data_IF_628440898378
#
_entry.id   IF_628440898378
#
_cell.length_a   1.000
_cell.length_b   1.000
_cell.length_c   1.000
_cell.angle_alpha   90.00
_cell.angle_beta   90.00
_cell.angle_gamma   90.00
#
_symmetry.space_group_name_H-M   'P 1'
#
loop_
_entity.id
_entity.type
_entity.pdbx_description
1 polymer ?
#
# COMPACT_ATOMS: atom_id res chain seq x y z
N UNK A 1 -52.45 -64.45 3.74
CA UNK A 1 -52.26 -63.27 3.41
C UNK A 1 -50.77 -62.87 4.56
N UNK A 2 -49.52 -62.83 4.14
CA UNK A 2 -48.28 -62.40 4.78
C UNK A 2 -47.65 -61.14 4.08
N UNK A 3 -47.36 -60.16 4.92
CA UNK A 3 -47.14 -58.95 4.89
C UNK A 3 -45.58 -59.20 4.78
N UNK A 4 -44.83 -58.46 3.57
CA UNK A 4 -43.50 -58.81 3.06
C UNK A 4 -43.23 -57.13 4.02
N UNK A 5 -41.74 -56.33 4.88
CA UNK A 5 -41.33 -55.51 5.00
C UNK A 5 -40.69 -55.25 3.79
N UNK A 6 -40.92 -54.04 3.77
CA UNK A 6 -40.06 -52.76 2.45
C UNK A 6 -38.90 -52.40 3.31
N UNK A 7 -37.49 -52.36 2.35
CA UNK A 7 -36.70 -52.11 2.70
C UNK A 7 -36.68 -50.27 2.36
N UNK A 8 -35.68 -49.43 3.42
CA UNK A 8 -35.10 -48.24 2.64
C UNK A 8 -34.33 -48.20 1.87
N UNK A 9 -34.54 -47.34 1.03
CA UNK A 9 -33.37 -47.05 0.50
C UNK A 9 -32.78 -45.41 0.97
N UNK A 10 -31.75 -45.49 1.71
CA UNK A 10 -30.17 -44.56 1.88
C UNK A 10 -30.21 -43.58 0.72
N UNK A 11 -30.40 -42.70 0.54
CA UNK A 11 -29.59 -41.57 -0.37
C UNK A 11 -28.74 -40.73 0.47
N UNK A 12 -27.31 -41.17 0.03
CA UNK A 12 -26.44 -40.37 0.74
C UNK A 12 -26.38 -38.64 0.00
N UNK A 13 -26.82 -38.12 0.40
CA UNK A 13 -26.19 -36.58 -0.06
C UNK A 13 -24.85 -36.06 0.30
N UNK A 14 -24.02 -36.23 -0.97
CA UNK A 14 -22.73 -35.69 -0.75
C UNK A 14 -22.93 -34.13 -1.22
N UNK A 15 -22.61 -33.04 -0.04
CA UNK A 15 -22.72 -31.95 -0.25
C UNK A 15 -21.13 -31.36 -0.83
N UNK A 16 -20.90 -31.08 -1.64
CA UNK A 16 -19.26 -30.57 -2.05
C UNK A 16 -19.39 -29.03 -1.65
N UNK A 17 -19.30 -28.51 -0.59
CA UNK A 17 -18.76 -26.83 -0.04
C UNK A 17 -17.56 -26.58 -1.18
N UNK A 18 -18.16 -25.87 -2.08
CA UNK A 18 -16.95 -24.95 -2.66
C UNK A 18 -15.97 -23.97 -1.81
N UNK A 19 -15.19 -24.06 -0.63
CA UNK A 19 -14.72 -22.87 -0.37
C UNK A 19 -14.10 -22.09 -1.10
N UNK A 20 -14.71 -20.86 -1.43
CA UNK A 20 -14.39 -19.30 -1.92
C UNK A 20 -13.18 -18.91 -1.20
N UNK A 21 -12.65 -18.82 -1.65
CA UNK A 21 -11.06 -18.58 -1.13
C UNK A 21 -11.26 -16.88 -1.23
N UNK A 22 -11.52 -16.37 -0.09
CA UNK A 22 -11.58 -14.61 -0.60
C UNK A 22 -10.10 -14.38 -0.18
N UNK A 23 -9.66 -13.40 -1.32
CA UNK A 23 -8.36 -13.29 -1.27
C UNK A 23 -8.42 -11.71 0.02
N UNK A 24 -7.51 -12.21 1.03
CA UNK A 24 -7.70 -10.61 1.87
C UNK A 24 -7.46 -9.69 0.97
N UNK A 25 -8.01 -8.67 1.63
CA UNK A 25 -7.57 -7.08 1.14
C UNK A 25 -6.25 -7.04 1.24
N UNK A 26 -5.35 -7.01 0.88
CA UNK A 26 -3.48 -6.89 0.21
C UNK A 26 -3.87 -5.30 0.43
N UNK A 27 -3.95 -4.65 1.90
CA UNK A 27 -3.41 -3.78 2.07
C UNK A 27 -1.96 -3.15 1.34
N UNK A 28 -2.42 -2.79 -0.02
CA UNK A 28 -0.79 -2.39 -0.77
C UNK A 28 -0.20 -1.73 0.12
N UNK A 29 0.65 -2.64 0.87
CA UNK A 29 1.86 -1.68 1.08
C UNK A 29 2.78 -0.94 1.10
N UNK A 30 2.71 0.51 0.69
CA UNK A 30 3.85 1.55 -0.30
C UNK A 30 2.72 1.64 -1.25
N UNK A 31 1.55 2.60 -1.14
CA UNK A 31 1.16 3.07 -2.31
C UNK A 31 0.63 4.61 -2.43
N UNK A 32 0.40 5.30 -3.04
CA UNK A 32 -0.25 6.42 -3.55
C UNK A 32 -1.65 6.36 -3.77
N UNK A 33 -2.27 7.37 -2.91
CA UNK A 33 -4.20 7.58 -2.85
C UNK A 33 -3.98 8.75 -3.59
N UNK A 34 -4.52 8.16 -4.93
CA UNK A 34 -5.15 8.87 -6.25
C UNK A 34 -6.63 9.51 -5.91
N UNK A 35 -6.92 11.10 -5.81
CA UNK A 35 -8.11 11.79 -5.39
C UNK A 35 -8.68 12.50 -6.52
N UNK A 36 -10.12 12.56 -5.99
CA UNK A 36 -10.83 13.02 -6.98
C UNK A 36 -10.54 14.89 -7.20
N UNK A 37 -9.41 15.41 -6.30
CA UNK A 37 -9.26 16.54 -6.34
C UNK A 37 -7.92 16.92 -5.70
N UNK A 38 -7.24 18.04 -5.92
CA UNK A 38 -6.13 18.22 -5.37
C UNK A 38 -6.09 18.39 -4.13
N UNK A 39 -6.09 17.52 -3.41
CA UNK A 39 -5.78 18.33 -1.78
C UNK A 39 -6.29 16.74 -1.05
N UNK A 40 -6.03 16.68 0.84
CA UNK A 40 -5.93 15.76 1.32
C UNK A 40 -7.50 15.64 1.40
N UNK A 41 -8.60 16.75 1.42
CA UNK A 41 -9.61 16.43 1.75
C UNK A 41 -10.99 15.61 0.88
N UNK A 42 -10.13 15.55 -0.07
CA UNK A 42 -10.75 14.99 -1.55
C UNK A 42 -10.99 13.44 -1.40
N UNK A 43 -11.66 13.00 -1.82
CA UNK A 43 -11.86 11.17 -1.56
C UNK A 43 -11.37 10.60 -2.34
N UNK A 44 -10.44 9.71 -2.07
CA UNK A 44 -9.75 8.67 -2.18
C UNK A 44 -10.63 7.97 -3.50
N UNK A 45 -10.03 7.92 -4.70
CA UNK A 45 -10.76 7.07 -5.76
C UNK A 45 -10.23 6.19 -6.41
N UNK A 46 -8.78 5.82 -5.93
CA UNK A 46 -7.94 4.68 -6.26
C UNK A 46 -6.96 4.77 -5.71
N UNK A 47 -6.04 3.45 -5.27
CA UNK A 47 -5.12 2.98 -4.78
C UNK A 47 -3.91 2.84 -5.79
N UNK A 48 -2.72 3.68 -5.76
CA UNK A 48 -1.74 3.47 -6.73
C UNK A 48 -0.80 2.26 -6.53
N UNK A 49 0.00 1.57 -6.44
CA UNK A 49 0.79 0.60 -6.06
C UNK A 49 2.18 1.42 -6.21
N UNK A 50 3.28 1.27 -5.50
CA UNK A 50 4.54 1.87 -6.07
C UNK A 50 5.67 0.97 -6.84
N UNK A 51 5.65 1.63 -7.76
CA UNK A 51 6.29 0.77 -8.87
C UNK A 51 5.49 0.94 -10.27
N UNK A 52 4.22 1.21 -10.36
CA UNK A 52 3.33 1.85 -10.88
C UNK A 52 3.14 2.26 -11.89
N UNK A 53 3.52 2.68 -13.15
CA UNK A 53 3.55 3.49 -14.02
C UNK A 53 2.19 4.44 -13.95
N UNK A 54 2.31 5.94 -14.19
CA UNK A 54 1.31 6.62 -14.68
C UNK A 54 1.41 7.70 -15.89
N UNK A 55 0.32 7.89 -16.13
CA UNK A 55 0.63 8.93 -17.52
C UNK A 55 0.07 10.24 -16.69
N UNK A 56 1.57 11.66 -16.69
CA UNK A 56 0.92 12.53 -15.69
C UNK A 56 1.05 13.62 -17.16
N UNK A 57 0.26 14.12 -16.78
CA UNK A 57 -0.95 15.19 -17.62
C UNK A 57 0.17 16.67 -17.14
N UNK A 58 -0.33 17.27 -16.01
CA UNK A 58 -0.23 18.50 -15.31
C UNK A 58 0.03 18.42 -13.41
N UNK A 59 1.58 19.36 -12.75
CA UNK A 59 1.44 19.20 -11.64
C UNK A 59 0.72 20.75 -11.43
N UNK A 60 0.27 21.56 -12.00
CA UNK A 60 -0.73 22.44 -11.21
C UNK A 60 0.70 23.69 -11.81
N UNK A 61 0.43 25.01 -11.89
CA UNK A 61 1.27 25.97 -12.11
C UNK A 61 1.88 26.43 -10.52
N UNK A 62 3.07 27.39 -11.11
CA UNK A 62 3.79 28.20 -10.13
C UNK A 62 4.40 27.41 -8.67
N UNK A 63 4.35 27.77 -7.36
CA UNK A 63 5.27 27.01 -6.19
C UNK A 63 3.78 26.11 -5.65
N UNK A 64 3.08 25.90 -6.05
CA UNK A 64 1.88 24.98 -5.33
C UNK A 64 2.06 23.52 -5.88
N UNK A 65 3.35 22.80 -6.45
CA UNK A 65 3.30 21.91 -6.79
C UNK A 65 3.47 20.67 -5.70
N UNK A 66 2.33 20.59 -4.97
CA UNK A 66 2.03 19.56 -4.05
C UNK A 66 0.86 18.54 -4.82
N UNK A 67 0.45 18.57 -5.96
CA UNK A 67 -0.35 17.34 -6.22
C UNK A 67 0.17 17.44 -7.87
N UNK A 68 -0.41 16.27 -8.31
CA UNK A 68 -0.64 16.02 -10.03
C UNK A 68 -1.26 15.26 -10.06
N UNK A 69 -2.03 16.01 -11.67
CA UNK A 69 -3.03 15.20 -12.49
C UNK A 69 -2.43 14.02 -13.21
N UNK A 70 -2.88 12.63 -12.73
CA UNK A 70 -2.50 11.66 -13.61
C UNK A 70 -3.60 10.63 -14.17
N UNK A 71 -3.10 10.15 -14.96
CA UNK A 71 -4.08 8.50 -15.86
C UNK A 71 -3.71 7.62 -15.28
N UNK A 72 -4.42 6.79 -14.78
CA UNK A 72 -3.96 5.56 -14.28
C UNK A 72 -5.33 4.20 -14.37
N UNK A 73 -4.82 3.11 -14.84
CA UNK A 73 -6.13 2.53 -15.47
C UNK A 73 -7.67 3.05 -15.99
N UNK A 74 -7.17 4.14 -16.83
CA UNK A 74 -8.65 4.31 -17.33
C UNK A 74 -9.25 5.75 -16.51
N UNK A 75 -8.74 5.72 -15.66
CA UNK A 75 -9.27 6.78 -14.70
C UNK A 75 -8.32 8.37 -14.17
N UNK A 76 -8.88 9.34 -14.14
CA UNK A 76 -8.17 10.64 -13.95
C UNK A 76 -8.42 10.93 -12.44
N UNK A 77 -6.99 11.41 -11.98
CA UNK A 77 -7.34 11.97 -10.66
C UNK A 77 -6.34 12.28 -10.03
N UNK A 78 -5.99 12.82 -8.63
CA UNK A 78 -4.99 13.53 -8.35
C UNK A 78 -3.55 13.05 -7.13
N UNK A 79 -2.46 12.80 -7.63
CA UNK A 79 -1.86 11.97 -6.61
C UNK A 79 -0.99 13.29 -5.68
N UNK A 80 -0.27 13.28 -4.44
CA UNK A 80 1.09 14.11 -4.04
C UNK A 80 2.50 13.92 -5.03
N UNK A 81 2.46 15.12 -5.59
CA UNK A 81 3.99 15.15 -6.44
C UNK A 81 4.74 14.59 -5.67
N UNK A 82 5.05 14.65 -4.76
CA UNK A 82 6.09 13.96 -3.87
C UNK A 82 6.25 12.32 -4.13
N UNK A 83 5.15 11.51 -4.24
CA UNK A 83 5.02 10.30 -4.97
C UNK A 83 5.72 10.04 -5.72
N UNK A 84 5.92 10.92 -6.92
CA UNK A 84 5.76 10.66 -8.56
C UNK A 84 7.43 10.97 -8.80
N UNK A 85 7.94 9.63 -8.83
CA UNK A 85 9.71 9.94 -9.70
C UNK A 85 9.32 9.34 -11.49
N UNK A 86 10.21 10.22 -12.36
CA UNK A 86 10.47 10.13 -13.62
C UNK A 86 11.33 8.61 -13.58
N UNK A 87 11.53 8.28 -14.96
CA UNK A 87 12.11 7.19 -15.24
C UNK A 87 12.71 7.43 -16.71
N UNK A 88 13.71 6.58 -17.18
CA UNK A 88 14.12 6.96 -18.75
C UNK A 88 13.02 7.06 -19.47
N UNK A 89 11.58 6.57 -19.03
CA UNK A 89 10.18 6.75 -20.67
C UNK A 89 9.11 6.75 -19.81
N UNK A 90 9.02 7.02 -18.46
CA UNK A 90 7.81 6.76 -18.02
C UNK A 90 8.03 7.69 -16.54
N UNK A 91 6.46 7.68 -15.86
CA UNK A 91 6.81 8.61 -14.65
C UNK A 91 5.99 7.65 -13.97
N UNK A 92 5.92 6.85 -12.59
CA UNK A 92 5.62 5.76 -11.63
C UNK A 92 5.66 6.44 -10.56
N UNK A 93 4.78 6.04 -9.38
CA UNK A 93 4.88 6.21 -7.86
C UNK A 93 6.41 5.90 -7.48
N UNK A 94 6.89 6.54 -7.05
CA UNK A 94 8.27 6.18 -6.29
C UNK A 94 8.47 5.36 -5.49
N UNK A 95 8.79 3.85 -5.31
CA UNK A 95 9.34 3.13 -4.41
C UNK A 95 9.50 3.96 -2.84
N UNK A 96 8.49 3.97 -1.57
CA UNK A 96 9.55 4.21 -0.03
C UNK A 96 10.99 2.81 -0.14
N UNK A 97 12.18 3.71 0.01
CA UNK A 97 13.16 2.99 0.55
C UNK A 97 13.82 3.96 1.88
N UNK A 98 15.16 3.22 2.51
CA UNK A 98 15.36 3.78 3.48
C UNK A 98 16.29 4.93 3.37
N UNK A 99 16.46 5.62 4.11
CA UNK A 99 17.80 7.06 3.59
C UNK A 99 18.85 6.30 4.01
N UNK A 100 19.04 5.60 5.78
CA UNK A 100 20.49 5.46 5.81
C UNK A 100 19.90 4.02 6.61
N UNK A 101 20.78 3.36 7.54
CA UNK A 101 20.38 1.91 8.29
C UNK A 101 19.30 2.62 9.47
N UNK A 102 18.18 1.94 9.22
CA UNK A 102 17.63 2.22 10.03
C UNK A 102 17.17 1.10 11.24
N UNK A 103 16.67 1.47 12.67
CA UNK A 103 15.99 0.34 13.48
C UNK A 103 14.58 0.48 13.41
N UNK A 104 13.74 -0.89 13.34
CA UNK A 104 12.48 -1.59 13.14
C UNK A 104 12.05 -1.79 14.48
N UNK A 105 10.81 -1.17 15.08
CA UNK A 105 11.19 -0.63 16.31
C UNK A 105 9.55 -2.00 16.44
N UNK A 106 9.38 -2.50 17.38
CA UNK A 106 8.21 -3.47 17.39
C UNK A 106 6.80 -2.32 18.01
N UNK A 107 7.18 -0.69 18.42
CA UNK A 107 5.68 -0.20 18.22
C UNK A 107 6.64 1.20 17.68
N UNK A 108 5.55 2.32 17.35
CA UNK A 108 5.82 3.74 16.69
C UNK A 108 6.10 4.42 17.88
N UNK A 109 7.74 4.59 18.17
CA UNK A 109 8.58 5.32 19.48
C UNK A 109 9.77 4.80 19.19
N UNK A 110 11.18 5.82 19.73
CA UNK A 110 11.90 5.51 19.82
C UNK A 110 12.60 4.50 21.90
N UNK A 111 11.27 4.29 22.69
CA UNK A 111 11.17 3.74 23.93
C UNK A 111 11.00 1.88 23.64
N UNK A 112 10.37 2.14 22.23
CA UNK A 112 10.00 0.63 22.01
C UNK A 112 11.41 -0.60 21.03
N UNK A 113 11.50 -1.77 21.84
CA UNK A 113 12.56 -2.62 21.42
C UNK A 113 12.70 -2.59 19.87
N UNK A 114 13.68 -2.42 19.52
CA UNK A 114 14.60 -2.85 18.07
C UNK A 114 14.41 -3.91 18.07
N UNK A 115 13.77 -5.05 16.72
CA UNK A 115 13.78 -6.08 16.08
C UNK A 115 13.96 -5.98 15.16
N UNK A 116 14.66 -5.18 14.54
CA UNK A 116 15.28 -5.51 13.25
C UNK A 116 16.01 -4.38 12.54
N UNK A 117 17.11 -4.56 11.96
CA UNK A 117 17.90 -3.43 11.07
C UNK A 117 17.70 -3.55 10.07
N UNK A 118 17.11 -2.30 8.76
CA UNK A 118 17.35 -2.23 7.68
C UNK A 118 18.53 -1.75 6.59
N UNK A 119 19.43 -1.83 6.14
CA UNK A 119 20.44 -1.00 5.56
C UNK A 119 20.04 0.12 5.00
N UNK A 120 21.10 1.21 4.24
CA UNK A 120 20.15 2.15 3.84
C UNK A 120 19.81 1.24 2.00
N UNK A 121 19.15 2.47 1.83
CA UNK A 121 18.45 2.06 0.46
C UNK A 121 17.36 1.35 -0.28
N UNK A 122 17.36 0.50 0.85
CA UNK A 122 16.63 -0.96 0.91
C UNK A 122 14.95 -0.61 0.62
N UNK A 123 14.60 -1.53 -0.25
CA UNK A 123 12.79 -0.77 -0.38
C UNK A 123 12.08 -1.60 0.60
N UNK A 124 11.16 -0.56 1.37
CA UNK A 124 9.83 -0.98 2.05
C UNK A 124 8.98 -0.84 1.96
N UNK A 125 7.70 -1.99 2.24
CA UNK A 125 6.58 -1.98 1.78
C UNK A 125 5.93 -1.14 3.18
N UNK A 126 5.65 -0.27 3.13
CA UNK A 126 5.05 0.64 4.10
C UNK A 126 3.37 1.56 4.41
N UNK A 127 3.10 1.17 5.63
CA UNK A 127 1.73 1.67 6.00
C UNK A 127 1.72 2.52 7.31
N UNK A 128 0.66 3.26 7.23
CA UNK A 128 0.25 4.03 8.76
C UNK A 128 1.02 5.09 8.54
N UNK A 129 2.11 5.76 7.52
CA UNK A 129 2.82 7.02 7.93
C UNK A 129 2.21 7.92 8.55
N UNK A 130 1.11 8.16 8.52
CA UNK A 130 0.61 9.83 8.63
C UNK A 130 -0.77 9.69 9.30
N UNK A 131 -0.83 8.63 9.92
CA UNK A 131 -2.63 8.32 10.78
C UNK A 131 -2.37 8.08 12.55
N UNK A 132 -3.29 9.12 13.13
CA UNK A 132 -2.94 9.16 14.15
C UNK A 132 -1.87 8.92 15.26
N UNK A 133 -1.65 7.94 16.27
CA UNK A 133 -0.91 7.77 17.05
C UNK A 133 0.53 7.39 17.01
N UNK A 134 0.49 6.59 15.61
CA UNK A 134 1.99 6.55 14.66
C UNK A 134 2.81 8.24 13.94
N UNK A 135 1.94 9.22 14.71
CA UNK A 135 2.79 10.62 14.28
C UNK A 135 4.33 10.30 14.04
N UNK A 136 4.61 10.48 12.51
CA UNK A 136 6.73 10.27 12.57
C UNK A 136 7.00 8.78 12.72
N UNK A 137 5.96 7.93 12.69
CA UNK A 137 6.44 6.53 12.30
C UNK A 137 5.47 5.48 11.13
N UNK A 138 6.12 4.85 10.48
CA UNK A 138 5.43 4.20 9.63
C UNK A 138 6.16 2.76 9.82
N UNK A 139 4.59 1.81 10.01
CA UNK A 139 4.23 0.43 9.76
C UNK A 139 5.00 -0.04 8.37
N UNK A 140 5.88 -0.43 8.78
CA UNK A 140 6.85 -1.37 7.32
C UNK A 140 6.79 -3.04 7.15
N UNK A 141 7.20 -3.58 6.39
CA UNK A 141 7.47 -5.08 6.42
C UNK A 141 8.48 -4.85 5.32
N UNK A 142 9.77 -5.62 5.96
CA UNK A 142 11.05 -5.77 5.28
C UNK A 142 11.30 -7.23 5.65
N UNK A 143 11.46 -8.48 4.19
CA UNK A 143 11.84 -9.74 4.20
C UNK A 143 11.08 -10.83 5.33
N UNK A 144 9.82 -10.51 5.65
CA UNK A 144 9.17 -10.88 6.10
C UNK A 144 8.79 -10.60 7.40
N UNK A 145 9.47 -9.36 8.13
CA UNK A 145 9.33 -8.60 9.30
C UNK A 145 8.99 -7.37 9.46
N UNK A 146 7.71 -7.51 9.86
CA UNK A 146 6.94 -5.94 10.45
C UNK A 146 7.19 -5.20 11.61
N UNK A 147 7.33 -4.29 11.66
CA UNK A 147 7.54 -3.22 12.40
C UNK A 147 7.51 -1.75 12.59
N UNK A 148 7.84 -0.58 13.14
CA UNK A 148 7.53 0.50 12.67
C UNK A 148 9.25 0.80 12.81
N UNK A 149 9.48 2.42 11.66
CA UNK A 149 10.34 2.90 11.36
C UNK A 149 10.09 4.38 11.23
N UNK A 150 10.83 5.32 11.31
CA UNK A 150 11.02 6.96 11.87
C UNK A 150 10.41 6.97 10.12
N UNK A 151 9.79 8.11 10.17
CA UNK A 151 9.40 8.67 8.96
C UNK A 151 10.36 9.42 8.22
N UNK A 152 11.03 10.08 8.97
CA UNK A 152 12.13 10.46 8.85
C UNK A 152 13.50 10.06 7.89
N UNK A 153 13.27 7.95 8.25
CA UNK A 153 14.15 7.71 8.01
C UNK A 153 14.38 6.77 6.57
N UNK A 154 12.89 7.69 6.27
CA UNK A 154 12.00 7.01 4.89
C UNK A 154 12.37 7.77 3.62
N UNK A 155 12.39 7.50 2.26
CA UNK A 155 12.19 8.48 1.42
C UNK A 155 11.75 7.82 0.42
N UNK A 156 11.09 8.10 -0.80
CA UNK A 156 10.68 7.98 -2.03
C UNK A 156 11.75 7.86 -2.92
N UNK A 157 12.36 6.94 -3.94
CA UNK A 157 13.61 6.73 -4.31
C UNK A 157 12.82 7.63 -5.80
N UNK A 158 14.09 8.28 -6.31
CA UNK A 158 13.77 9.19 -7.17
C UNK A 158 12.82 9.94 -7.22
N UNK A 159 12.50 10.18 -6.72
CA UNK A 159 11.15 11.53 -6.48
C UNK A 159 11.39 12.87 -6.34
N UNK A 160 11.24 13.35 -7.91
CA UNK A 160 11.52 15.04 -8.04
C UNK A 160 11.20 15.63 -6.79
N UNK A 161 10.00 15.63 -6.18
CA UNK A 161 9.30 16.66 -5.27
C UNK A 161 9.73 16.16 -4.17
N UNK A 162 10.94 16.69 -3.15
CA UNK A 162 11.04 16.29 -2.15
C UNK A 162 9.70 17.18 -0.75
N UNK A 163 9.51 16.40 0.00
CA UNK A 163 9.11 17.32 1.19
C UNK A 163 9.91 17.21 2.57
#
# INVERSE_FOLDING_TARGET
>A
MQIRPASPLVAALFCVVAAAAAAAPRIATDVSSMRSGPGARWPVIAQIPAGAKVQLDNCGPGWKRDWCQVHFKGKMGFVPANTLAPTSSSVVVAPLVTRDITAVRSGPGNKWKVIANIPPGRKVAASACQQGWTNGWCKVTYEGKSGYVDRGMLKRKGAVFAR
#
